data_IF_754810440902
#
_entry.id   IF_754810440902
#
_cell.length_a   1.000
_cell.length_b   1.000
_cell.length_c   1.000
_cell.angle_alpha   90.00
_cell.angle_beta   90.00
_cell.angle_gamma   90.00
#
_symmetry.space_group_name_H-M   'P 1'
#
loop_
_entity.id
_entity.type
_entity.pdbx_description
1 polymer ?
#
# COMPACT_ATOMS: atom_id res chain seq x y z
N UNK A 1 15.18 -59.53 11.13
CA UNK A 1 15.50 -57.76 10.40
C UNK A 1 15.53 -56.98 11.41
N UNK A 2 16.67 -56.70 11.70
CA UNK A 2 16.48 -55.70 12.75
C UNK A 2 16.31 -54.04 12.09
N UNK A 3 15.16 -53.20 11.98
CA UNK A 3 15.03 -52.41 11.84
C UNK A 3 16.10 -51.02 12.85
N UNK A 4 17.05 -50.43 11.67
CA UNK A 4 17.91 -49.56 12.52
C UNK A 4 17.17 -48.15 12.25
N UNK A 5 16.38 -47.41 13.33
CA UNK A 5 15.80 -46.09 13.39
C UNK A 5 17.29 -45.26 12.79
N UNK A 6 17.42 -44.55 11.94
CA UNK A 6 18.35 -43.24 11.77
C UNK A 6 18.24 -42.32 13.19
N UNK A 7 19.08 -42.08 13.88
CA UNK A 7 19.62 -41.15 14.60
C UNK A 7 19.27 -39.61 13.83
N UNK A 8 18.08 -39.07 13.54
CA UNK A 8 17.77 -37.81 13.69
C UNK A 8 18.41 -36.50 13.81
N UNK A 9 19.66 -36.02 12.93
CA UNK A 9 20.76 -34.93 13.62
C UNK A 9 19.81 -33.93 14.61
N UNK A 10 19.98 -33.82 15.97
CA UNK A 10 19.79 -33.07 16.85
C UNK A 10 19.98 -31.90 16.36
N UNK A 11 21.22 -31.47 15.95
CA UNK A 11 21.51 -30.50 15.74
C UNK A 11 20.97 -28.92 14.87
N UNK A 12 19.63 -29.63 13.87
CA UNK A 12 19.23 -28.99 13.14
C UNK A 12 17.77 -28.00 13.96
N UNK A 13 17.49 -28.64 15.11
CA UNK A 13 16.64 -28.36 15.89
C UNK A 13 17.23 -26.94 17.04
N UNK A 14 18.77 -27.45 17.29
CA UNK A 14 19.36 -26.06 18.02
C UNK A 14 19.49 -24.83 17.07
N UNK A 15 19.58 -24.93 16.15
CA UNK A 15 19.82 -23.89 15.19
C UNK A 15 18.91 -22.90 15.15
N UNK A 16 17.77 -24.09 15.29
CA UNK A 16 16.13 -23.05 14.87
C UNK A 16 15.72 -22.10 15.64
N UNK A 17 16.19 -22.82 16.76
CA UNK A 17 16.13 -22.38 18.95
C UNK A 17 16.95 -20.58 18.82
N UNK A 18 18.11 -20.68 17.78
CA UNK A 18 19.34 -20.00 18.04
C UNK A 18 18.85 -18.83 17.57
N UNK A 19 18.52 -19.03 16.33
CA UNK A 19 17.68 -18.18 14.63
C UNK A 19 16.85 -17.02 15.11
N UNK A 20 15.67 -17.97 16.14
CA UNK A 20 14.20 -17.55 16.67
C UNK A 20 14.89 -16.24 17.49
N UNK A 21 16.12 -16.67 18.40
CA UNK A 21 16.13 -15.76 19.67
C UNK A 21 16.59 -14.44 19.46
N UNK A 22 17.91 -14.75 18.16
CA UNK A 22 18.54 -13.51 17.19
C UNK A 22 17.04 -12.73 16.71
N UNK A 23 16.56 -13.65 15.98
CA UNK A 23 15.50 -12.68 15.64
C UNK A 23 14.75 -12.02 16.37
N UNK A 24 14.17 -12.39 17.47
CA UNK A 24 13.66 -11.53 18.41
C UNK A 24 14.45 -10.37 18.94
N UNK A 25 15.54 -10.20 18.83
CA UNK A 25 15.69 -9.44 19.47
C UNK A 25 16.24 -8.02 18.41
N UNK A 26 16.15 -8.78 17.47
CA UNK A 26 16.93 -7.49 15.92
C UNK A 26 15.22 -7.13 15.90
N UNK A 27 14.26 -7.72 16.25
CA UNK A 27 13.11 -7.51 16.37
C UNK A 27 12.41 -6.26 16.85
N UNK A 28 12.94 -6.39 18.13
CA UNK A 28 12.80 -5.96 19.62
C UNK A 28 13.46 -4.51 19.32
N UNK A 29 14.74 -4.18 19.05
CA UNK A 29 15.35 -3.29 18.52
C UNK A 29 14.83 -2.68 17.61
N UNK A 30 14.22 -2.77 16.53
CA UNK A 30 13.66 -2.02 15.11
C UNK A 30 12.31 -1.59 16.03
N UNK A 31 11.39 -2.71 16.68
CA UNK A 31 10.05 -1.73 17.12
C UNK A 31 10.69 -0.70 18.55
N UNK A 32 11.85 -1.08 18.74
CA UNK A 32 12.05 0.27 19.78
C UNK A 32 12.32 1.71 18.71
N UNK A 33 13.07 1.49 17.91
CA UNK A 33 13.47 2.32 17.26
C UNK A 33 12.28 3.17 16.33
N UNK A 34 11.20 2.22 16.19
CA UNK A 34 10.10 2.63 15.37
C UNK A 34 9.08 3.66 16.44
N UNK A 35 8.98 3.60 17.73
CA UNK A 35 8.77 3.77 19.03
C UNK A 35 9.44 5.37 19.17
N UNK A 36 10.30 5.10 19.07
CA UNK A 36 11.29 6.65 19.50
C UNK A 36 11.15 7.50 18.27
N UNK A 37 11.01 6.78 17.30
CA UNK A 37 11.11 7.62 15.91
C UNK A 37 9.72 8.32 15.89
N UNK A 38 8.38 8.17 16.14
CA UNK A 38 7.20 8.00 16.14
C UNK A 38 6.90 9.36 17.35
N UNK A 39 7.74 9.14 18.59
CA UNK A 39 7.36 10.24 19.51
C UNK A 39 8.40 11.11 19.50
N UNK A 40 9.36 11.37 18.95
CA UNK A 40 10.18 12.42 18.66
C UNK A 40 9.23 13.33 17.07
N UNK A 41 8.97 12.50 16.24
CA UNK A 41 8.53 13.25 15.12
C UNK A 41 6.75 13.75 15.57
N UNK A 42 6.39 12.83 16.42
CA UNK A 42 5.12 13.90 17.24
C UNK A 42 5.50 15.45 17.89
N UNK A 43 6.44 14.95 19.31
CA UNK A 43 6.75 16.25 20.04
C UNK A 43 7.93 17.39 18.95
N UNK A 44 8.01 17.06 17.77
CA UNK A 44 8.60 18.17 16.55
C UNK A 44 7.28 18.87 16.48
N UNK A 45 5.80 17.61 15.48
CA UNK A 45 4.77 18.17 15.10
C UNK A 45 4.29 19.60 16.05
N UNK A 46 4.44 18.42 17.36
CA UNK A 46 3.15 19.72 18.12
C UNK A 46 4.29 20.99 18.64
N UNK A 47 5.53 20.75 18.46
CA UNK A 47 6.31 22.45 18.55
C UNK A 47 5.73 23.05 17.17
N UNK A 48 6.35 22.84 15.94
CA UNK A 48 5.72 23.18 14.78
C UNK A 48 4.39 23.67 14.95
N UNK A 49 3.47 23.22 14.83
CA UNK A 49 2.06 23.87 15.15
C UNK A 49 1.31 24.51 16.48
N UNK A 50 2.74 24.87 17.61
CA UNK A 50 2.94 25.96 18.77
C UNK A 50 3.48 27.18 18.07
N UNK A 51 4.44 27.10 17.37
CA UNK A 51 5.28 28.36 16.83
C UNK A 51 4.29 28.87 15.17
N UNK A 52 3.52 27.71 14.42
CA UNK A 52 2.45 28.78 13.70
C UNK A 52 1.30 29.15 14.31
N UNK A 53 1.01 29.22 15.79
CA UNK A 53 -0.55 29.32 16.41
C UNK A 53 0.13 30.39 16.93
N UNK A 54 1.11 30.38 17.57
CA UNK A 54 1.24 31.70 18.80
C UNK A 54 2.71 32.72 18.06
N UNK A 55 2.85 32.77 17.60
CA UNK A 55 4.10 33.39 16.24
C UNK A 55 3.90 34.98 16.33
N UNK A 56 2.83 35.68 16.69
CA UNK A 56 2.85 37.09 16.89
C UNK A 56 2.71 37.71 18.06
N UNK A 57 3.65 36.81 19.22
CA UNK A 57 3.72 37.00 20.23
C UNK A 57 5.14 36.85 21.19
N UNK A 58 6.21 36.07 20.59
CA UNK A 58 7.20 35.40 21.15
C UNK A 58 8.34 36.29 20.96
N UNK A 59 8.86 36.38 21.94
CA UNK A 59 10.08 37.33 22.58
C UNK A 59 11.08 36.68 21.27
N UNK A 60 12.44 36.96 20.94
CA UNK A 60 13.88 36.50 20.54
C UNK A 60 14.00 35.59 20.77
N UNK A 61 14.61 35.56 21.87
CA UNK A 61 14.78 34.05 23.04
C UNK A 61 13.94 33.22 22.74
N UNK A 62 13.08 33.27 22.86
CA UNK A 62 11.68 31.83 22.57
C UNK A 62 11.73 31.39 21.46
N UNK A 63 12.13 31.89 20.42
CA UNK A 63 12.31 31.98 19.01
C UNK A 63 13.77 30.69 18.53
N UNK A 64 15.21 31.49 19.62
CA UNK A 64 16.61 30.76 19.31
C UNK A 64 16.44 29.21 20.10
N UNK A 65 15.74 29.28 21.65
CA UNK A 65 15.75 27.92 21.67
C UNK A 65 14.72 27.20 20.82
N UNK A 66 13.25 28.02 20.30
CA UNK A 66 12.85 26.50 19.88
C UNK A 66 13.57 25.93 18.23
N UNK A 67 14.34 26.80 17.35
CA UNK A 67 14.84 26.54 16.52
C UNK A 67 16.16 25.65 16.99
N UNK A 68 17.10 25.51 18.08
CA UNK A 68 18.09 24.60 18.37
C UNK A 68 17.59 23.46 19.18
N UNK A 69 16.11 23.53 19.54
CA UNK A 69 15.36 22.51 20.35
C UNK A 69 14.92 21.31 18.93
N UNK A 70 14.16 22.09 18.24
CA UNK A 70 14.10 21.18 16.64
C UNK A 70 15.01 20.68 15.81
N UNK A 71 16.15 21.61 16.06
CA UNK A 71 16.94 20.75 14.98
C UNK A 71 17.50 19.69 15.49
N UNK A 72 17.86 19.71 17.17
CA UNK A 72 18.18 18.65 17.64
C UNK A 72 17.05 17.50 17.48
N UNK A 73 15.77 17.87 17.22
CA UNK A 73 15.02 16.26 17.01
C UNK A 73 15.35 15.75 16.09
N UNK A 74 15.10 17.14 14.73
CA UNK A 74 15.87 16.71 13.61
C UNK A 74 17.13 15.51 13.52
N UNK A 75 18.31 15.75 14.13
CA UNK A 75 19.43 15.09 13.76
C UNK A 75 19.18 14.05 14.63
N UNK A 76 18.51 13.99 15.69
CA UNK A 76 17.78 12.97 16.80
C UNK A 76 17.07 11.40 15.70
N UNK A 77 16.13 12.03 14.44
CA UNK A 77 15.46 11.52 13.59
C UNK A 77 16.15 10.77 12.78
N UNK A 78 17.26 11.97 12.24
CA UNK A 78 17.95 11.21 10.83
C UNK A 78 18.89 9.67 11.53
N UNK A 79 19.01 10.26 12.63
CA UNK A 79 20.10 8.79 13.17
C UNK A 79 19.22 7.65 13.36
N UNK A 80 17.72 8.17 13.75
CA UNK A 80 16.91 6.31 14.32
C UNK A 80 16.55 6.40 13.03
N UNK A 81 16.15 6.70 11.65
CA UNK A 81 16.60 6.81 10.78
C UNK A 81 16.98 5.82 10.18
N UNK A 82 18.55 5.93 10.00
CA UNK A 82 19.63 5.29 9.68
C UNK A 82 20.05 4.23 10.32
N UNK A 83 19.82 4.33 11.75
CA UNK A 83 20.38 2.94 12.37
C UNK A 83 19.32 2.13 12.23
N UNK A 84 17.74 2.35 12.34
CA UNK A 84 16.46 1.41 11.49
C UNK A 84 16.89 1.15 10.53
N UNK A 85 17.15 1.57 9.02
CA UNK A 85 17.51 0.81 7.75
C UNK A 85 18.71 -0.02 7.89
N UNK A 86 20.26 0.32 8.71
CA UNK A 86 20.83 0.04 9.20
C UNK A 86 20.55 -1.86 9.90
N UNK A 87 19.69 -1.26 10.43
CA UNK A 87 19.21 -3.03 11.14
C UNK A 87 18.61 -4.01 10.66
N UNK A 88 17.77 -3.59 9.60
CA UNK A 88 16.88 -3.92 8.54
C UNK A 88 17.54 -4.51 8.14
N UNK A 89 18.59 -3.93 7.42
CA UNK A 89 19.49 -4.99 6.09
C UNK A 89 20.43 -5.77 6.45
N UNK A 90 20.66 -5.84 7.93
CA UNK A 90 21.22 -6.75 8.47
C UNK A 90 20.17 -7.89 8.98
N UNK A 91 19.21 -7.78 9.34
CA UNK A 91 17.84 -8.68 9.45
C UNK A 91 17.65 -8.95 8.00
N UNK A 92 17.78 -8.71 7.13
CA UNK A 92 17.44 -9.41 5.46
C UNK A 92 18.21 -10.26 5.48
N UNK A 93 19.39 -9.42 5.27
CA UNK A 93 20.89 -10.46 4.95
C UNK A 93 20.66 -12.06 6.11
N UNK A 94 20.48 -11.91 6.97
CA UNK A 94 20.62 -12.77 8.01
C UNK A 94 18.94 -13.97 7.95
N UNK A 95 18.19 -13.07 7.55
CA UNK A 95 16.88 -14.21 7.64
C UNK A 95 16.21 -14.54 7.10
N UNK A 96 16.66 -13.90 5.52
CA UNK A 96 16.05 -14.21 4.17
C UNK A 96 15.64 -15.78 3.68
N UNK A 97 16.01 -16.35 4.34
CA UNK A 97 15.76 -17.92 4.06
C UNK A 97 14.77 -18.37 4.94
N UNK A 98 14.20 -17.46 6.09
CA UNK A 98 12.73 -18.00 6.70
C UNK A 98 12.14 -17.04 6.05
N UNK A 99 10.57 -17.53 5.17
CA UNK A 99 9.17 -16.56 4.46
C UNK A 99 9.13 -16.16 5.19
N UNK A 100 8.69 -16.13 6.23
CA UNK A 100 7.95 -15.26 7.58
C UNK A 100 8.41 -14.55 8.48
N UNK A 101 9.27 -14.60 8.17
CA UNK A 101 10.97 -13.27 8.63
C UNK A 101 10.80 -12.51 7.36
N UNK A 102 11.24 -12.80 6.19
CA UNK A 102 11.47 -11.82 4.97
C UNK A 102 10.16 -10.96 5.10
N UNK A 103 8.97 -12.03 4.74
CA UNK A 103 7.70 -10.56 5.04
C UNK A 103 7.57 -9.86 5.70
N UNK A 104 7.73 -9.93 7.31
CA UNK A 104 7.61 -9.42 8.28
C UNK A 104 8.89 -8.40 8.20
N UNK A 105 10.09 -8.18 8.03
CA UNK A 105 10.86 -6.89 7.04
C UNK A 105 10.76 -6.59 6.30
N UNK A 106 9.98 -6.84 5.00
CA UNK A 106 9.53 -6.24 4.09
C UNK A 106 8.74 -5.33 4.92
N UNK A 107 7.84 -5.32 5.57
CA UNK A 107 6.84 -4.47 5.95
C UNK A 107 7.42 -3.61 7.04
N UNK A 108 8.54 -4.07 7.54
CA UNK A 108 9.30 -2.54 8.51
C UNK A 108 10.11 -1.64 7.59
N UNK A 109 10.52 -2.63 6.52
CA UNK A 109 11.06 -1.58 5.50
C UNK A 109 10.18 -0.47 4.88
N UNK A 110 8.74 -1.19 4.54
CA UNK A 110 7.88 -0.11 4.19
C UNK A 110 7.32 1.26 5.54
N UNK A 111 7.89 0.88 6.47
CA UNK A 111 7.77 1.36 7.56
C UNK A 111 8.73 2.75 7.99
N UNK A 112 9.45 2.49 7.51
CA UNK A 112 11.06 3.14 7.27
C UNK A 112 10.86 4.12 6.70
N UNK A 113 10.92 3.88 5.38
CA UNK A 113 9.99 4.45 3.88
C UNK A 113 8.99 5.13 4.20
N UNK A 114 8.19 5.29 4.72
CA UNK A 114 7.14 6.30 5.23
C UNK A 114 7.80 7.43 6.13
N UNK A 115 8.56 6.80 7.27
CA UNK A 115 9.50 7.88 8.14
C UNK A 115 10.79 8.74 7.02
N UNK A 116 10.85 8.13 6.32
CA UNK A 116 11.65 9.55 5.31
C UNK A 116 10.71 10.01 4.78
N UNK A 117 9.97 9.75 4.33
CA UNK A 117 8.75 11.12 3.81
C UNK A 117 8.60 11.89 5.04
N UNK A 118 7.82 11.15 5.77
CA UNK A 118 7.60 12.40 7.06
C UNK A 118 8.92 13.16 7.80
N UNK A 119 9.90 12.80 7.94
CA UNK A 119 10.96 13.37 8.24
C UNK A 119 11.44 14.62 7.27
N UNK A 120 11.47 14.47 5.76
CA UNK A 120 11.74 15.27 4.75
C UNK A 120 10.25 16.58 5.26
N UNK A 121 9.53 16.01 5.42
CA UNK A 121 8.13 17.22 5.41
C UNK A 121 8.16 17.85 6.50
N UNK A 122 8.66 17.36 7.53
CA UNK A 122 8.86 18.27 8.96
C UNK A 122 10.13 19.17 8.91
N UNK A 123 11.21 18.64 7.84
CA UNK A 123 12.75 19.10 7.57
C UNK A 123 12.14 20.20 7.05
N UNK A 124 11.46 20.07 5.73
CA UNK A 124 10.97 21.43 4.82
C UNK A 124 9.90 22.34 5.50
N UNK A 125 8.94 22.00 6.76
CA UNK A 125 8.35 23.02 7.25
C UNK A 125 9.17 24.00 8.31
N UNK A 126 10.31 23.16 8.93
CA UNK A 126 11.17 23.95 9.73
C UNK A 126 12.04 24.26 9.16
N UNK A 127 12.90 24.18 8.03
CA UNK A 127 13.28 25.45 7.14
C UNK A 127 12.89 26.41 6.42
N UNK A 128 11.51 26.61 6.38
CA UNK A 128 10.92 27.83 6.06
C UNK A 128 10.72 28.81 7.06
N UNK A 129 10.85 27.48 8.74
CA UNK A 129 10.41 28.60 9.70
C UNK A 129 11.93 29.17 10.00
N UNK A 130 12.90 28.62 9.80
CA UNK A 130 14.57 29.20 9.63
C UNK A 130 14.26 30.50 8.95
N UNK A 131 13.96 30.41 7.48
CA UNK A 131 14.51 31.35 6.52
C UNK A 131 13.26 32.88 6.75
N UNK A 132 11.95 32.31 7.59
CA UNK A 132 11.06 33.63 8.08
C UNK A 132 11.54 34.52 9.00
N UNK A 133 12.34 33.81 9.99
CA UNK A 133 12.78 34.27 11.26
C UNK A 133 14.09 35.04 10.90
N UNK A 134 15.41 34.49 9.83
CA UNK A 134 16.60 34.99 9.75
C UNK A 134 15.85 36.63 8.42
N UNK A 135 14.75 36.34 7.99
CA UNK A 135 14.82 37.84 7.21
C UNK A 135 13.80 38.70 8.17
N UNK A 136 13.33 38.52 9.28
CA UNK A 136 12.54 39.08 10.48
C UNK A 136 13.54 40.14 10.94
N UNK A 137 15.32 39.23 11.49
CA UNK A 137 16.33 39.88 12.27
C UNK A 137 17.03 40.60 11.57
N UNK A 138 16.83 40.64 10.25
CA UNK A 138 17.88 41.82 9.54
C UNK A 138 17.78 42.91 9.69
N UNK A 139 16.66 43.88 11.12
CA UNK A 139 16.28 44.96 11.49
C UNK A 139 17.12 44.87 12.86
N UNK A 140 17.70 43.66 13.65
CA UNK A 140 17.76 43.85 14.92
C UNK A 140 19.47 43.10 14.63
N UNK A 141 20.24 44.12 15.45
CA UNK A 141 22.30 43.37 15.14
C UNK A 141 21.94 41.92 16.07
N UNK A 142 21.83 41.21 16.02
CA UNK A 142 21.58 39.81 16.79
C UNK A 142 22.78 38.67 15.72
N UNK A 143 24.52 39.10 15.74
CA UNK A 143 24.95 37.99 15.07
C UNK A 143 25.11 36.24 15.74
N UNK A 144 23.87 35.50 15.34
CA UNK A 144 23.99 34.27 15.92
C UNK A 144 24.08 32.99 14.88
N UNK A 145 23.74 33.88 13.38
CA UNK A 145 24.57 33.34 12.34
C UNK A 145 25.64 33.67 11.50
N UNK A 146 26.79 33.58 12.06
CA UNK A 146 28.10 34.03 11.19
C UNK A 146 27.88 32.05 10.56
N UNK A 147 27.47 32.93 9.38
CA UNK A 147 27.61 31.95 8.29
C UNK A 147 28.64 30.74 8.28
N UNK A 148 29.61 30.35 8.82
CA UNK A 148 30.34 29.00 8.32
C UNK A 148 30.43 29.32 6.78
N UNK A 149 31.32 29.90 5.81
CA UNK A 149 31.26 30.15 4.47
C UNK A 149 31.07 29.04 3.92
N UNK A 150 29.80 28.91 3.42
CA UNK A 150 29.79 28.71 1.96
C UNK A 150 29.76 29.78 1.04
N UNK A 151 31.21 29.22 0.50
CA UNK A 151 31.96 30.43 -0.83
C UNK A 151 30.26 30.38 -1.69
N UNK A 152 29.88 31.97 -1.83
CA UNK A 152 28.93 32.10 -2.27
C UNK A 152 29.65 32.49 -4.06
N UNK A 153 29.81 31.54 -4.52
CA UNK A 153 29.71 31.44 -5.96
C UNK A 153 28.21 32.48 -6.25
N UNK A 154 28.62 33.84 -6.44
CA UNK A 154 27.44 34.20 -7.28
C UNK A 154 26.56 33.69 -7.76
N UNK A 155 25.41 33.02 -7.52
CA UNK A 155 24.18 32.74 -7.98
C UNK A 155 23.99 33.91 -8.79
N UNK A 156 24.12 33.48 -9.90
CA UNK A 156 23.28 34.44 -11.05
C UNK A 156 21.94 34.58 -11.11
N UNK A 157 21.09 36.07 -11.33
CA UNK A 157 19.59 35.86 -11.21
C UNK A 157 18.98 34.75 -12.10
N UNK A 158 19.67 34.75 -13.18
CA UNK A 158 19.42 33.48 -13.90
C UNK A 158 19.27 32.04 -13.37
N UNK A 159 19.97 31.81 -12.24
CA UNK A 159 19.86 30.39 -11.84
C UNK A 159 18.85 30.18 -10.60
N UNK A 160 18.43 31.74 -10.26
CA UNK A 160 17.12 31.48 -8.89
C UNK A 160 15.68 31.59 -10.13
N UNK A 161 15.75 32.16 -11.06
CA UNK A 161 14.60 32.17 -12.20
C UNK A 161 14.43 30.52 -12.95
N UNK A 162 15.73 30.31 -12.82
CA UNK A 162 15.50 28.37 -13.56
C UNK A 162 15.03 28.16 -12.24
N UNK A 163 15.40 27.96 -10.74
CA UNK A 163 14.76 26.89 -10.07
C UNK A 163 13.27 27.83 -9.51
N UNK A 164 12.25 28.88 -9.71
CA UNK A 164 11.47 29.01 -9.65
C UNK A 164 10.44 28.90 -10.71
N UNK A 165 11.47 28.68 -12.57
CA UNK A 165 10.38 27.74 -13.33
C UNK A 165 10.65 26.60 -12.53
N UNK A 166 11.55 25.90 -12.47
CA UNK A 166 11.30 24.55 -12.12
C UNK A 166 10.55 24.17 -11.05
N UNK A 167 10.29 25.09 -10.39
CA UNK A 167 9.23 24.42 -9.32
C UNK A 167 7.94 24.69 -9.74
N UNK A 168 7.44 26.02 -10.40
CA UNK A 168 6.23 25.97 -11.17
C UNK A 168 6.00 24.74 -12.25
N UNK A 169 7.26 24.76 -12.95
CA UNK A 169 6.69 23.12 -13.78
C UNK A 169 6.31 21.86 -12.78
N UNK A 170 7.15 22.10 -11.86
CA UNK A 170 6.57 20.57 -10.66
C UNK A 170 5.36 20.66 -10.06
N UNK A 171 5.19 22.30 -9.76
CA UNK A 171 3.92 22.27 -9.39
C UNK A 171 2.44 22.32 -10.39
N UNK A 172 2.83 22.20 -11.64
CA UNK A 172 1.57 22.17 -12.83
C UNK A 172 1.75 20.40 -12.70
N UNK A 173 2.76 19.55 -12.99
CA UNK A 173 2.97 18.25 -12.96
C UNK A 173 2.04 17.76 -11.34
N UNK A 174 2.10 18.37 -10.45
CA UNK A 174 2.00 17.62 -9.32
C UNK A 174 0.18 17.78 -9.19
N UNK A 175 0.10 18.58 -9.91
CA UNK A 175 -1.86 19.42 -10.17
C UNK A 175 -2.61 18.41 -10.91
N UNK A 176 -1.26 18.24 -12.61
CA UNK A 176 -1.83 16.98 -13.33
C UNK A 176 -2.22 15.86 -12.87
N UNK A 177 -1.42 15.61 -12.08
CA UNK A 177 -1.07 14.12 -11.53
C UNK A 177 -2.39 13.69 -10.31
N UNK A 178 -2.62 15.11 -9.78
CA UNK A 178 -3.93 14.93 -9.27
C UNK A 178 -5.29 14.87 -9.81
N UNK A 179 -5.26 14.98 -11.03
CA UNK A 179 -6.10 15.52 -11.57
C UNK A 179 -6.23 13.40 -12.54
N UNK A 180 -5.46 13.12 -12.84
CA UNK A 180 -5.24 11.74 -13.27
C UNK A 180 -5.59 10.81 -12.00
N UNK A 181 -5.49 11.06 -10.81
CA UNK A 181 -5.83 10.36 -9.90
C UNK A 181 -7.04 10.24 -9.79
N UNK A 182 -7.53 11.88 -9.62
CA UNK A 182 -8.87 11.36 -9.65
C UNK A 182 -10.08 10.80 -10.62
N UNK A 183 -9.57 11.17 -12.30
CA UNK A 183 -10.01 10.63 -13.15
C UNK A 183 -10.26 8.90 -13.02
N UNK A 184 -8.56 7.92 -12.55
CA UNK A 184 -8.47 7.24 -11.90
C UNK A 184 -9.44 5.87 -10.95
N UNK A 185 -9.69 6.94 -9.70
CA UNK A 185 -10.58 6.43 -8.91
C UNK A 185 -12.12 6.49 -9.28
N UNK A 186 -12.88 7.67 -10.21
CA UNK A 186 -13.72 7.54 -10.98
C UNK A 186 -13.89 6.10 -11.68
N UNK A 187 -13.34 6.21 -12.60
CA UNK A 187 -13.08 4.92 -13.39
C UNK A 187 -13.11 3.74 -12.84
N UNK A 188 -12.03 3.52 -11.43
CA UNK A 188 -12.70 2.25 -10.78
C UNK A 188 -13.70 1.82 -10.31
N UNK A 189 -14.20 3.16 -9.89
CA UNK A 189 -15.86 2.81 -9.29
C UNK A 189 -16.68 2.45 -10.54
N UNK A 190 -16.79 3.15 -11.49
CA UNK A 190 -17.58 2.50 -13.01
C UNK A 190 -17.11 1.47 -13.15
N UNK A 191 -15.79 0.55 -13.15
CA UNK A 191 -15.84 -0.98 -13.61
C UNK A 191 -16.19 -1.44 -12.62
N UNK A 192 -15.72 -1.12 -11.14
CA UNK A 192 -16.75 -1.79 -10.05
C UNK A 192 -18.14 -2.26 -10.32
N UNK A 193 -18.61 -1.36 -10.50
CA UNK A 193 -20.25 -1.16 -10.95
C UNK A 193 -20.74 -1.89 -12.20
N UNK A 194 -20.15 -2.03 -12.83
CA UNK A 194 -20.06 -2.82 -14.69
C UNK A 194 -19.71 -3.95 -14.43
N UNK A 195 -18.65 -4.47 -13.17
CA UNK A 195 -18.55 -5.72 -12.84
C UNK A 195 -19.51 -6.84 -12.27
N UNK A 196 -20.37 -5.84 -11.20
CA UNK A 196 -21.20 -5.88 -10.47
C UNK A 196 -22.50 -6.47 -11.09
N UNK A 197 -22.26 -5.75 -12.28
CA UNK A 197 -23.67 -6.08 -13.27
C UNK A 197 -23.46 -7.00 -14.16
N UNK A 198 -21.94 -7.28 -14.24
CA UNK A 198 -21.82 -8.63 -15.24
C UNK A 198 -22.17 -9.81 -14.51
N UNK A 199 -21.58 -9.53 -13.04
CA UNK A 199 -21.83 -10.90 -12.18
C UNK A 199 -23.12 -11.16 -12.43
N UNK A 200 -23.81 -10.14 -11.87
CA UNK A 200 -25.57 -10.14 -11.64
C UNK A 200 -26.07 -11.51 -13.04
N UNK A 201 -26.06 -10.45 -14.17
CA UNK A 201 -26.06 -10.83 -15.16
C UNK A 201 -25.67 -13.08 -15.82
N UNK A 202 -24.12 -12.90 -15.44
CA UNK A 202 -23.89 -13.93 -15.15
C UNK A 202 -24.49 -15.27 -14.48
N UNK A 203 -25.07 -14.89 -13.16
CA UNK A 203 -25.45 -15.77 -12.19
C UNK A 203 -26.90 -15.82 -12.79
N UNK A 204 -27.84 -15.13 -13.67
CA UNK A 204 -28.95 -15.64 -14.04
C UNK A 204 -28.71 -16.02 -15.73
N UNK A 205 -27.62 -16.33 -16.63
CA UNK A 205 -27.15 -17.07 -17.35
C UNK A 205 -27.08 -18.67 -16.72
N UNK A 206 -26.02 -18.66 -15.47
CA UNK A 206 -26.38 -19.81 -14.62
C UNK A 206 -27.57 -20.29 -14.28
N UNK A 207 -28.38 -19.38 -13.50
CA UNK A 207 -29.82 -20.38 -13.30
C UNK A 207 -30.35 -20.68 -14.78
N UNK A 208 -30.62 -19.97 -15.72
CA UNK A 208 -31.28 -20.89 -17.08
C UNK A 208 -30.32 -21.88 -17.44
N UNK A 209 -29.01 -22.01 -17.46
CA UNK A 209 -28.33 -22.94 -17.75
C UNK A 209 -29.00 -24.65 -16.77
N UNK A 210 -28.94 -23.99 -15.58
CA UNK A 210 -29.63 -25.61 -14.78
C UNK A 210 -31.07 -25.66 -15.21
N UNK A 211 -32.04 -24.92 -15.66
CA UNK A 211 -33.13 -25.72 -16.29
C UNK A 211 -33.22 -25.97 -17.53
N UNK A 212 -32.37 -25.71 -18.72
CA UNK A 212 -32.14 -26.49 -19.60
C UNK A 212 -31.82 -28.04 -19.87
N UNK A 213 -31.09 -28.52 -19.29
CA UNK A 213 -31.86 -30.07 -19.27
C UNK A 213 -32.91 -30.64 -19.00
N UNK A 214 -33.44 -30.03 -18.20
CA UNK A 214 -35.20 -30.32 -17.61
C UNK A 214 -35.94 -30.30 -18.91
N UNK A 215 -35.74 -29.17 -19.26
CA UNK A 215 -36.57 -28.44 -20.85
C UNK A 215 -36.28 -29.54 -21.95
N UNK A 216 -34.91 -30.13 -21.84
CA UNK A 216 -35.01 -30.94 -22.83
C UNK A 216 -35.09 -32.36 -22.57
N UNK A 217 -35.41 -32.42 -21.14
CA UNK A 217 -35.71 -34.12 -20.86
C UNK A 217 -37.33 -34.36 -21.33
N UNK A 218 -38.33 -33.12 -20.99
CA UNK A 218 -39.58 -32.94 -20.96
C UNK A 218 -40.14 -32.46 -22.59
N UNK A 219 -38.95 -31.95 -23.38
CA UNK A 219 -39.13 -32.24 -24.79
C UNK A 219 -38.98 -33.44 -25.18
N UNK A 220 -38.28 -34.11 -25.20
CA UNK A 220 -38.11 -35.29 -25.42
C UNK A 220 -39.17 -36.38 -25.04
N UNK A 221 -39.77 -36.20 -23.78
CA UNK A 221 -40.62 -36.93 -23.24
C UNK A 221 -41.64 -36.47 -24.58
N UNK A 222 -42.20 -35.67 -24.28
CA UNK A 222 -43.43 -34.71 -25.28
C UNK A 222 -43.46 -35.38 -26.87
N UNK A 223 -42.14 -35.38 -27.12
CA UNK A 223 -41.84 -36.10 -28.98
C UNK A 223 -42.20 -37.70 -28.54
N UNK A 224 -41.30 -38.50 -27.85
CA UNK A 224 -41.96 -39.64 -27.73
C UNK A 224 -43.48 -40.13 -27.59
N UNK A 225 -44.08 -39.37 -26.46
CA UNK A 225 -45.61 -39.43 -26.49
C UNK A 225 -46.14 -39.24 -27.65
N UNK A 226 -45.95 -38.47 -28.68
CA UNK A 226 -46.55 -38.52 -30.21
C UNK A 226 -46.15 -39.44 -31.09
N UNK A 227 -45.04 -40.02 -31.24
CA UNK A 227 -44.63 -41.21 -31.65
C UNK A 227 -45.24 -42.47 -31.33
N UNK A 228 -45.41 -42.60 -30.68
CA UNK A 228 -45.99 -44.03 -29.32
C UNK A 228 -48.08 -43.51 -29.92
N UNK A 229 -48.29 -42.36 -29.76
CA UNK A 229 -49.69 -42.30 -30.49
C UNK A 229 -50.04 -42.18 -31.57
N UNK A 230 -48.81 -42.03 -32.51
CA UNK A 230 -48.91 -42.00 -34.59
C UNK A 230 -48.67 -43.55 -34.47
N UNK A 231 -48.05 -44.30 -33.84
CA UNK A 231 -47.92 -45.95 -34.13
C UNK A 231 -48.94 -46.70 -33.59
N UNK A 232 -49.83 -46.14 -32.54
CA UNK A 232 -51.05 -46.93 -32.03
C UNK A 232 -52.11 -46.73 -33.26
N UNK A 233 -52.13 -45.37 -33.60
CA UNK A 233 -53.32 -45.14 -34.51
C UNK A 233 -53.06 -45.84 -35.90
N UNK A 234 -51.73 -45.76 -36.15
CA UNK A 234 -51.19 -46.69 -37.42
C UNK A 234 -51.46 -48.04 -37.44
N UNK A 235 -51.33 -48.81 -35.96
CA UNK A 235 -51.62 -50.37 -35.99
C UNK A 235 -53.22 -50.65 -35.81
N UNK A 236 -54.05 -49.47 -35.11
CA UNK A 236 -55.37 -49.72 -34.93
C UNK A 236 -56.00 -49.44 -37.19
N UNK A 237 -55.76 -48.47 -37.76
CA UNK A 237 -55.79 -48.34 -38.88
C UNK A 237 -55.85 -49.57 -39.79
N UNK A 238 -54.51 -50.31 -39.49
CA UNK A 238 -53.88 -51.53 -40.38
C UNK A 238 -55.13 -53.11 -40.06
N UNK A 239 -55.22 -52.75 -38.50
CA UNK A 239 -55.78 -53.73 -38.43
C UNK A 239 -57.46 -53.76 -38.85
N UNK A 240 -57.87 -52.63 -38.93
CA UNK A 240 -59.14 -52.00 -39.09
C UNK A 240 -59.33 -52.08 -40.44
N UNK A 241 -58.25 -52.14 -41.58
CA UNK A 241 -58.11 -52.39 -43.28
C UNK A 241 -58.50 -54.14 -43.16
N UNK A 242 -57.68 -54.77 -42.14
CA UNK A 242 -56.89 -56.36 -42.49
C UNK A 242 -58.02 -57.11 -41.95
N UNK A 243 -58.83 -56.81 -40.76
CA UNK A 243 -60.22 -57.03 -40.54
C UNK A 243 -61.86 -57.06 -41.77
N UNK A 244 -61.39 -55.73 -42.48
CA UNK A 244 -62.19 -55.49 -43.87
C UNK A 244 -62.32 -56.24 -44.50
N UNK A 245 -60.84 -56.42 -44.82
CA UNK A 245 -60.45 -57.97 -46.23
C UNK A 245 -60.63 -58.90 -45.76
N UNK A 246 -60.54 -59.59 -44.79
CA UNK A 246 -61.11 -60.64 -44.01
C UNK A 246 -62.36 -61.16 -44.03
N UNK A 247 -63.19 -60.23 -43.86
CA UNK A 247 -64.63 -60.48 -43.60
C UNK A 247 -65.18 -59.96 -45.10
N UNK A 248 -65.12 -59.79 -46.18
CA UNK A 248 -65.23 -59.60 -47.69
C UNK A 248 -64.84 -60.37 -48.15
#
# INVERSE_FOLDING_TARGET
MKKNYGFLDDDEKLNENSESIRYREYKKNIRNIQINFEQILSEFKESLNYYENDSPKQKDHYIHEFLLNNKKKIEGLENLHKNGIQNLDIMKNYFSHNSTYAIEIARYLSIFDKFKIQLQNVKNTYDKICLHNSNSNKNSNNNIYKKKEFSSRFTNNNDIDQVFKERYALEYSISELGNIISVGQETNVKLKMQNYNVMHQLKKINFINNYLPQIQRILKNIKNYNMKKTIILSVIIALCIFVFFMIR
#
